data_IF_398012474704
#
_entry.id   IF_398012474704
#
_cell.length_a   1.000
_cell.length_b   1.000
_cell.length_c   1.000
_cell.angle_alpha   90.00
_cell.angle_beta   90.00
_cell.angle_gamma   90.00
#
_symmetry.space_group_name_H-M   'P 1'
#
loop_
_entity.id
_entity.type
_entity.pdbx_description
1 polymer ?
#
# COMPACT_ATOMS: atom_id res chain seq x y z
N UNK A 1 14.07 16.74 -2.77
CA UNK A 1 14.40 16.32 -0.90
C UNK A 1 15.01 15.16 -0.72
N UNK A 2 13.86 14.10 -0.87
CA UNK A 2 13.78 12.62 -0.80
C UNK A 2 15.49 11.65 -1.19
N UNK A 3 15.79 11.86 -2.47
CA UNK A 3 17.13 11.71 -3.09
C UNK A 3 18.24 12.27 -1.96
N UNK A 4 18.47 13.76 -2.41
CA UNK A 4 19.10 14.24 -0.97
C UNK A 4 19.31 13.82 0.56
N UNK A 5 18.33 13.05 1.03
CA UNK A 5 18.19 12.59 2.63
C UNK A 5 18.68 11.08 2.42
N UNK A 6 18.74 10.40 1.12
CA UNK A 6 19.08 8.77 0.85
C UNK A 6 20.89 9.43 0.54
N UNK A 7 21.16 10.12 -0.07
CA UNK A 7 22.63 10.44 0.16
C UNK A 7 23.19 10.88 0.93
N UNK A 8 22.61 12.02 1.98
CA UNK A 8 23.16 12.03 3.18
C UNK A 8 23.20 10.57 4.41
N UNK A 9 22.61 9.68 4.02
CA UNK A 9 22.90 8.60 5.11
C UNK A 9 23.64 8.20 4.29
N UNK A 10 23.62 7.72 2.88
CA UNK A 10 25.28 7.18 2.24
C UNK A 10 26.30 7.29 2.77
N UNK A 11 26.55 9.21 2.88
CA UNK A 11 27.36 9.70 3.28
C UNK A 11 28.22 9.40 4.90
N UNK A 12 27.10 9.23 5.68
CA UNK A 12 27.26 9.02 7.03
C UNK A 12 27.76 7.21 6.82
N UNK A 13 27.16 6.35 6.40
CA UNK A 13 27.55 4.98 6.39
C UNK A 13 28.57 4.89 5.32
N UNK A 14 29.01 5.72 4.69
CA UNK A 14 29.99 5.26 3.19
C UNK A 14 30.06 4.34 2.61
N UNK A 15 28.71 4.93 2.15
CA UNK A 15 28.37 3.95 0.81
C UNK A 15 28.56 5.01 -0.53
N UNK A 16 29.26 4.02 -0.95
CA UNK A 16 29.31 4.48 -2.62
C UNK A 16 28.15 4.91 -3.52
N UNK A 17 27.37 3.98 -3.74
CA UNK A 17 25.94 4.10 -4.25
C UNK A 17 25.06 3.05 -3.87
N UNK A 18 23.32 3.36 -4.21
CA UNK A 18 22.34 2.38 -3.56
C UNK A 18 22.09 1.98 -4.98
N UNK A 19 21.93 0.49 -5.45
CA UNK A 19 21.14 -0.38 -6.59
C UNK A 19 19.60 -0.77 -6.25
N UNK A 20 18.86 0.20 -7.04
CA UNK A 20 17.88 -0.80 -7.37
C UNK A 20 17.31 -1.15 -8.68
N UNK A 21 16.43 -2.14 -8.93
CA UNK A 21 16.18 -2.83 -10.05
C UNK A 21 15.08 -3.66 -10.31
N UNK A 22 14.81 -3.40 -11.31
CA UNK A 22 13.50 -4.70 -11.70
C UNK A 22 14.22 -5.35 -12.83
N UNK A 23 13.84 -7.14 -13.19
CA UNK A 23 14.26 -7.52 -14.20
C UNK A 23 13.21 -8.74 -13.97
N UNK A 24 11.99 -8.36 -15.20
CA UNK A 24 10.60 -9.16 -15.27
C UNK A 24 9.38 -8.39 -14.47
N UNK A 25 8.03 -8.88 -14.51
CA UNK A 25 6.95 -8.08 -14.19
C UNK A 25 6.50 -8.51 -12.70
N UNK A 26 7.27 -9.55 -12.41
CA UNK A 26 7.14 -10.44 -10.75
C UNK A 26 6.74 -9.47 -9.73
N UNK A 27 8.55 -8.24 -9.75
CA UNK A 27 9.02 -7.95 -8.79
C UNK A 27 9.37 -6.24 -8.87
N UNK A 28 7.96 -5.26 -8.92
CA UNK A 28 8.55 -4.11 -9.16
C UNK A 28 9.20 -3.41 -7.68
N UNK A 29 10.16 -3.07 -7.60
CA UNK A 29 10.88 -2.30 -6.93
C UNK A 29 10.15 -0.73 -6.73
N UNK A 30 9.79 -0.85 -5.69
CA UNK A 30 8.86 0.48 -4.98
C UNK A 30 9.97 1.91 -5.20
N UNK A 31 10.89 1.73 -4.82
CA UNK A 31 12.23 2.67 -4.67
C UNK A 31 12.32 3.25 -5.83
N UNK A 32 12.39 1.91 -7.02
CA UNK A 32 13.27 2.63 -8.22
C UNK A 32 12.26 3.53 -8.99
N UNK A 33 10.62 3.03 -9.05
CA UNK A 33 9.36 4.34 -9.02
C UNK A 33 9.73 5.42 -8.36
N UNK A 34 9.85 5.07 -6.94
CA UNK A 34 9.73 6.78 -5.82
C UNK A 34 10.93 7.47 -5.90
N UNK A 35 11.63 6.92 -6.26
CA UNK A 35 12.92 8.34 -7.06
C UNK A 35 13.12 8.78 -8.55
N UNK A 36 12.17 7.38 -9.45
CA UNK A 36 12.39 8.16 -10.58
C UNK A 36 11.15 8.44 -11.83
N UNK A 37 9.86 8.02 -10.70
CA UNK A 37 8.90 7.75 -11.87
C UNK A 37 8.85 6.50 -12.77
N UNK A 38 9.70 6.12 -12.92
CA UNK A 38 9.82 4.84 -13.71
C UNK A 38 9.69 3.49 -13.39
N UNK A 39 9.02 2.09 -13.42
CA UNK A 39 8.91 0.95 -12.88
C UNK A 39 8.87 0.10 -14.09
N UNK A 40 9.62 0.44 -14.98
CA UNK A 40 9.81 -0.35 -16.36
C UNK A 40 11.17 -1.20 -15.68
N UNK A 41 11.56 -2.05 -16.65
CA UNK A 41 12.60 -2.91 -16.69
C UNK A 41 14.57 -2.18 -16.32
N UNK A 42 15.24 -3.07 -15.83
CA UNK A 42 16.21 -1.76 -15.37
C UNK A 42 16.94 -1.56 -14.44
N UNK A 43 18.02 -0.50 -13.89
CA UNK A 43 18.80 -0.58 -12.65
C UNK A 43 18.78 1.16 -12.21
N UNK A 44 18.10 1.27 -11.35
CA UNK A 44 18.97 2.86 -10.72
C UNK A 44 20.06 2.95 -10.05
N UNK A 45 20.67 3.82 -10.24
CA UNK A 45 22.02 3.81 -9.48
C UNK A 45 22.14 5.32 -9.07
N UNK A 46 22.03 5.20 -7.86
CA UNK A 46 22.29 6.63 -7.00
C UNK A 46 23.24 6.94 -6.56
N UNK A 47 24.46 7.16 -6.82
CA UNK A 47 25.67 7.21 -5.69
C UNK A 47 25.62 8.89 -5.25
N UNK A 48 26.83 9.70 -4.34
CA UNK A 48 26.66 10.30 -3.66
C UNK A 48 26.47 11.67 -4.50
N UNK A 49 26.69 11.47 -5.53
CA UNK A 49 26.96 12.97 -6.26
C UNK A 49 25.61 12.70 -7.59
N UNK A 50 25.77 11.81 -8.01
CA UNK A 50 25.22 11.16 -9.30
C UNK A 50 24.35 10.57 -9.16
N UNK A 51 23.40 10.33 -9.63
CA UNK A 51 22.32 9.14 -10.52
C UNK A 51 22.10 9.05 -11.74
N UNK A 52 21.41 8.10 -12.43
CA UNK A 52 21.29 7.42 -13.43
C UNK A 52 20.31 6.13 -13.80
N UNK A 53 19.50 6.11 -14.74
CA UNK A 53 19.23 4.82 -15.16
C UNK A 53 19.87 3.75 -16.03
N UNK A 54 19.72 3.03 -15.94
CA UNK A 54 20.05 2.02 -16.77
C UNK A 54 18.73 1.15 -17.25
N UNK A 55 18.46 1.30 -18.73
CA UNK A 55 17.27 0.46 -19.13
C UNK A 55 17.68 -0.12 -20.40
N UNK A 56 16.54 -1.22 -20.72
CA UNK A 56 16.92 -1.67 -22.14
C UNK A 56 16.78 -0.92 -23.56
N UNK A 57 17.15 -1.40 -24.36
CA UNK A 57 16.91 -0.41 -25.57
C UNK A 57 15.27 0.03 -26.16
N UNK A 58 14.93 -1.53 -25.79
CA UNK A 58 12.92 -1.26 -26.08
C UNK A 58 12.61 -0.23 -24.88
N UNK A 59 12.57 0.04 -24.03
CA UNK A 59 12.30 1.06 -22.82
C UNK A 59 12.46 2.15 -22.98
N UNK A 60 13.99 2.49 -23.94
CA UNK A 60 14.92 3.90 -23.85
C UNK A 60 13.75 5.40 -24.07
N UNK A 61 12.56 5.42 -24.89
CA UNK A 61 11.57 6.42 -24.90
C UNK A 61 10.98 6.77 -23.61
N UNK A 62 10.19 5.48 -23.38
CA UNK A 62 9.31 5.29 -21.69
C UNK A 62 10.52 5.91 -20.60
N UNK A 63 11.88 5.06 -20.48
CA UNK A 63 12.69 5.86 -19.11
C UNK A 63 13.07 7.16 -19.42
N UNK A 64 13.03 7.71 -20.70
CA UNK A 64 13.63 8.95 -21.06
C UNK A 64 12.90 9.97 -20.75
N UNK A 65 11.52 9.75 -20.48
CA UNK A 65 10.46 10.85 -20.51
C UNK A 65 10.77 11.48 -18.57
N UNK A 66 11.44 10.56 -18.07
CA UNK A 66 12.14 10.49 -16.54
C UNK A 66 13.25 11.54 -16.90
N UNK A 67 13.23 12.74 -15.39
CA UNK A 67 13.89 13.16 -14.92
C UNK A 67 15.23 13.02 -14.50
N UNK A 68 16.23 12.14 -15.43
CA UNK A 68 17.22 11.41 -14.82
C UNK A 68 18.04 11.04 -15.81
N UNK A 69 19.56 10.95 -16.01
CA UNK A 69 20.51 10.30 -17.55
C UNK A 69 19.97 9.03 -17.28
N UNK A 70 19.71 8.63 -18.51
CA UNK A 70 19.27 7.62 -19.37
C UNK A 70 20.45 7.01 -19.79
N UNK A 71 21.12 5.91 -19.39
CA UNK A 71 22.13 4.80 -20.54
C UNK A 71 21.54 3.69 -21.21
N UNK A 72 21.71 3.22 -22.19
CA UNK A 72 21.52 2.16 -22.92
C UNK A 72 21.91 0.77 -21.95
N UNK A 73 21.07 -0.10 -22.37
CA UNK A 73 21.67 -1.34 -22.21
C UNK A 73 21.19 -2.31 -22.82
N UNK A 74 21.47 -2.73 -24.02
CA UNK A 74 21.69 -3.44 -25.37
C UNK A 74 22.39 -5.23 -25.13
N UNK A 75 23.55 -5.25 -25.06
CA UNK A 75 24.42 -6.92 -25.85
C UNK A 75 25.15 -7.28 -24.84
N UNK A 76 25.76 -6.19 -23.69
CA UNK A 76 26.29 -6.74 -22.33
C UNK A 76 25.30 -6.61 -21.14
N UNK A 77 25.58 -7.81 -20.37
CA UNK A 77 24.82 -8.03 -19.07
C UNK A 77 24.32 -6.39 -18.00
N UNK A 78 23.54 -6.30 -17.38
CA UNK A 78 22.94 -5.20 -16.72
C UNK A 78 24.39 -4.63 -15.86
N UNK A 79 24.80 -5.43 -14.98
CA UNK A 79 25.67 -5.43 -14.00
C UNK A 79 27.24 -5.16 -14.77
N UNK A 80 27.69 -5.54 -15.45
CA UNK A 80 28.52 -5.32 -16.66
C UNK A 80 28.56 -3.42 -16.78
N UNK A 81 27.49 -3.20 -17.86
CA UNK A 81 26.88 -1.87 -18.15
C UNK A 81 26.99 -1.08 -16.87
N UNK A 82 26.46 -1.43 -15.51
CA UNK A 82 26.96 -0.47 -14.33
C UNK A 82 28.09 -0.45 -14.11
N UNK A 83 29.16 -1.63 -14.14
CA UNK A 83 30.56 -1.33 -13.65
C UNK A 83 31.32 -0.13 -14.91
N UNK A 84 30.95 -0.79 -16.05
CA UNK A 84 31.82 0.21 -16.53
C UNK A 84 31.70 1.22 -16.71
N UNK A 85 29.94 2.33 -16.28
CA UNK A 85 29.42 3.47 -16.13
C UNK A 85 30.16 4.09 -14.74
N UNK A 86 29.85 3.15 -13.90
CA UNK A 86 30.65 3.48 -12.86
C UNK A 86 31.78 4.11 -12.62
N UNK A 87 32.89 3.15 -13.17
CA UNK A 87 34.38 3.73 -14.24
C UNK A 87 34.28 4.77 -14.38
N UNK A 88 33.76 4.90 -15.60
CA UNK A 88 33.58 6.47 -16.47
C UNK A 88 33.40 7.38 -15.25
N UNK A 89 32.14 7.53 -14.67
CA UNK A 89 32.20 8.90 -13.80
C UNK A 89 32.95 8.84 -12.53
N UNK A 90 33.75 7.98 -12.00
CA UNK A 90 34.38 7.92 -10.77
C UNK A 90 33.24 7.27 -9.82
N UNK A 91 32.37 6.38 -9.44
CA UNK A 91 31.73 6.09 -8.62
C UNK A 91 32.37 4.58 -8.48
N UNK A 92 33.22 4.38 -7.09
CA UNK A 92 33.44 3.65 -6.35
C UNK A 92 32.58 2.44 -6.07
N UNK A 93 32.72 0.98 -6.44
CA UNK A 93 32.16 -0.22 -6.23
C UNK A 93 32.48 -0.84 -5.14
N UNK A 94 32.69 -0.29 -3.97
CA UNK A 94 33.34 -1.18 -2.60
C UNK A 94 32.40 -1.28 -1.68
N UNK A 95 31.37 -0.42 -1.48
CA UNK A 95 30.25 -0.61 -0.48
C UNK A 95 28.82 0.21 -1.17
N UNK A 96 28.40 -0.81 -1.36
CA UNK A 96 26.83 -1.02 -2.49
C UNK A 96 25.53 -0.82 -1.72
N UNK A 97 24.89 -0.40 -1.78
CA UNK A 97 23.66 0.17 -0.51
C UNK A 97 22.52 -0.84 -1.77
N UNK A 98 21.92 -1.78 -0.75
CA UNK A 98 20.93 -2.70 -1.55
C UNK A 98 19.27 -2.60 -0.34
N UNK A 99 18.05 -2.85 -1.05
CA UNK A 99 17.17 -2.78 -0.05
C UNK A 99 17.15 -4.80 0.06
N UNK A 100 17.14 -4.73 0.89
CA UNK A 100 17.50 -6.47 1.61
C UNK A 100 16.16 -7.16 1.35
N UNK A 101 15.05 -6.33 1.77
CA UNK A 101 13.45 -6.78 1.51
C UNK A 101 13.23 -7.01 -0.12
N UNK A 102 13.73 -6.33 -1.12
CA UNK A 102 13.75 -6.72 -2.57
C UNK A 102 14.66 -7.62 -3.15
N UNK A 103 15.92 -8.02 -2.81
CA UNK A 103 16.88 -8.69 -2.98
C UNK A 103 16.39 -9.89 -2.68
N UNK A 104 15.77 -10.37 -3.58
CA UNK A 104 16.00 -12.44 -3.43
C UNK A 104 17.74 -13.16 -3.28
N UNK A 105 17.40 -14.32 -2.49
CA UNK A 105 18.99 -14.41 -2.80
C UNK A 105 19.57 -15.48 -4.35
N UNK A 106 18.90 -15.42 -4.92
CA UNK A 106 19.02 -15.78 -6.32
C UNK A 106 19.32 -14.28 -7.06
N UNK A 107 18.73 -13.27 -6.92
CA UNK A 107 19.45 -12.00 -7.32
C UNK A 107 20.76 -11.28 -6.72
N UNK A 108 21.17 -11.77 -5.44
CA UNK A 108 22.26 -11.62 -4.98
C UNK A 108 23.49 -12.45 -4.81
N UNK A 109 23.26 -13.82 -5.35
CA UNK A 109 24.34 -14.12 -5.84
C UNK A 109 24.53 -13.76 -7.21
N UNK A 110 23.68 -13.32 -8.14
CA UNK A 110 23.93 -13.08 -9.71
C UNK A 110 24.73 -11.77 -9.34
N UNK A 111 24.11 -10.43 -8.61
CA UNK A 111 24.92 -9.08 -8.38
C UNK A 111 26.56 -9.93 -7.83
N UNK A 112 26.72 -10.76 -6.82
CA UNK A 112 27.91 -11.07 -6.33
C UNK A 112 28.93 -11.47 -7.15
N UNK A 113 28.25 -11.92 -8.75
CA UNK A 113 29.32 -12.58 -9.40
C UNK A 113 30.24 -11.22 -9.97
N UNK A 114 29.43 -10.46 -9.80
CA UNK A 114 30.00 -9.33 -10.74
C UNK A 114 30.53 -8.19 -9.41
N UNK A 115 30.15 -8.16 -8.48
CA UNK A 115 31.03 -7.05 -7.51
C UNK A 115 31.36 -7.86 -6.52
N UNK A 116 31.97 -8.71 -6.88
CA UNK A 116 32.95 -9.84 -6.01
C UNK A 116 33.36 -9.70 -4.35
N UNK A 117 33.97 -7.91 -4.44
CA UNK A 117 34.66 -7.68 -3.10
C UNK A 117 33.70 -6.56 -1.94
N UNK A 118 32.66 -6.37 -2.86
CA UNK A 118 31.61 -5.09 -2.29
C UNK A 118 31.24 -5.61 -1.09
N UNK A 119 30.52 -4.73 -0.14
CA UNK A 119 29.78 -4.93 0.90
C UNK A 119 28.47 -4.56 0.61
N UNK A 120 27.70 -4.82 1.15
CA UNK A 120 26.45 -4.84 1.31
C UNK A 120 25.53 -4.58 2.08
N UNK A 121 25.75 -2.97 2.62
CA UNK A 121 24.36 -2.68 3.79
C UNK A 121 23.33 -2.78 3.22
N UNK A 122 22.68 -3.11 4.27
CA UNK A 122 20.65 -3.08 3.77
C UNK A 122 20.62 -1.41 4.16
N UNK A 123 19.03 -1.31 3.09
CA UNK A 123 18.70 0.38 2.94
C UNK A 123 17.31 0.06 3.34
N UNK A 124 16.67 -0.59 2.92
CA UNK A 124 15.10 -1.35 3.03
C UNK A 124 14.84 -0.18 4.06
N UNK A 125 15.07 -0.56 5.30
CA UNK A 125 14.66 0.63 6.30
C UNK A 125 14.89 2.07 5.89
N UNK A 126 15.83 2.80 5.60
CA UNK A 126 16.26 4.19 5.41
C UNK A 126 14.71 4.38 4.18
N UNK A 127 15.06 3.46 3.20
CA UNK A 127 13.89 3.98 1.82
C UNK A 127 12.96 3.86 2.48
N UNK A 128 11.88 2.85 2.89
CA UNK A 128 10.67 2.53 3.97
C UNK A 128 10.40 4.14 4.42
N UNK A 129 11.31 4.88 5.32
CA UNK A 129 11.35 5.80 6.38
C UNK A 129 11.04 6.78 5.45
N UNK A 130 11.92 7.13 4.29
CA UNK A 130 11.70 8.22 3.27
C UNK A 130 10.10 7.75 2.43
N UNK A 131 9.69 6.96 2.13
CA UNK A 131 8.46 7.07 2.12
C UNK A 131 7.76 7.08 2.72
N UNK A 132 7.51 7.39 4.07
CA UNK A 132 6.56 7.23 4.98
C UNK A 132 5.65 8.97 5.36
N UNK A 133 6.16 9.75 4.86
CA UNK A 133 5.87 11.01 4.25
C UNK A 133 5.64 11.48 3.19
N UNK A 134 4.82 11.63 3.09
CA UNK A 134 4.06 12.08 1.46
C UNK A 134 4.20 13.79 1.09
N UNK A 135 4.64 13.61 -0.13
CA UNK A 135 5.27 15.12 -0.57
C UNK A 135 3.74 15.76 -0.85
N UNK A 136 3.51 16.97 -1.52
CA UNK A 136 2.60 17.23 -1.98
C UNK A 136 1.97 16.88 -3.27
N UNK A 137 2.74 16.20 -4.29
CA UNK A 137 2.32 15.65 -5.42
C UNK A 137 1.93 14.19 -5.45
N UNK A 138 2.50 13.43 -4.15
CA UNK A 138 2.03 12.08 -3.93
C UNK A 138 0.90 11.97 -3.17
N UNK A 139 0.04 13.22 -2.63
CA UNK A 139 -0.94 13.39 -1.68
C UNK A 139 -1.75 13.56 -2.37
N UNK A 140 -1.68 13.82 -3.63
CA UNK A 140 -2.84 14.89 -4.78
C UNK A 140 -2.88 13.26 -5.33
N UNK A 141 -2.06 12.38 -5.73
CA UNK A 141 -2.24 11.11 -6.33
C UNK A 141 -2.68 10.16 -5.52
N UNK A 142 -2.69 9.95 -4.26
CA UNK A 142 -3.18 9.21 -3.43
C UNK A 142 -4.47 10.17 -2.97
N UNK A 143 -4.90 11.13 -3.06
CA UNK A 143 -6.40 11.18 -2.84
C UNK A 143 -7.21 11.05 -4.18
N UNK A 144 -6.64 11.41 -5.49
CA UNK A 144 -7.21 10.76 -6.57
C UNK A 144 -7.53 9.26 -6.65
N UNK A 145 -6.75 8.94 -6.33
CA UNK A 145 -6.71 7.16 -6.02
C UNK A 145 -8.38 6.68 -4.78
N UNK A 146 -8.01 7.52 -3.83
CA UNK A 146 -9.46 7.29 -2.44
C UNK A 146 -11.07 8.02 -3.51
N UNK A 147 -10.59 9.24 -4.12
CA UNK A 147 -11.93 9.77 -4.92
C UNK A 147 -12.10 8.74 -5.89
N UNK A 148 -11.30 7.99 -6.86
CA UNK A 148 -12.09 6.81 -7.90
C UNK A 148 -12.22 5.85 -7.08
N UNK A 149 -12.00 4.88 -5.80
CA UNK A 149 -12.04 3.93 -5.18
C UNK A 149 -13.76 4.31 -4.72
N UNK A 150 -13.99 5.73 -3.94
CA UNK A 150 -14.75 6.31 -3.24
C UNK A 150 -16.05 5.74 -4.78
N UNK A 151 -16.08 6.40 -6.26
CA UNK A 151 -16.60 6.64 -6.87
C UNK A 151 -17.50 5.19 -7.01
N UNK A 152 -16.03 3.98 -7.63
CA UNK A 152 -16.26 2.35 -7.91
C UNK A 152 -17.38 1.60 -6.83
N UNK A 153 -17.02 1.89 -5.08
CA UNK A 153 -17.61 1.46 -4.20
C UNK A 153 -19.31 1.86 -4.20
N UNK A 154 -19.04 3.69 -4.16
CA UNK A 154 -20.85 4.15 -4.71
C UNK A 154 -21.55 3.21 -5.79
N UNK A 155 -20.89 3.31 -6.92
CA UNK A 155 -21.37 2.32 -8.12
C UNK A 155 -21.88 1.03 -7.82
N UNK A 156 -20.82 0.25 -7.24
CA UNK A 156 -21.17 -0.80 -6.90
C UNK A 156 -22.35 -1.11 -5.75
N UNK A 157 -22.39 -0.47 -4.70
CA UNK A 157 -23.82 -0.31 -3.69
C UNK A 157 -24.96 0.07 -4.35
N UNK A 158 -25.31 1.04 -5.78
CA UNK A 158 -26.06 1.35 -6.29
C UNK A 158 -26.69 -0.33 -7.19
N UNK A 159 -25.47 -0.29 -7.65
CA UNK A 159 -26.13 -2.07 -8.51
C UNK A 159 -26.01 -3.07 -7.66
N UNK A 160 -26.23 -3.67 -6.33
CA UNK A 160 -25.44 -4.36 -5.29
C UNK A 160 -26.74 -5.42 -5.84
N UNK A 161 -27.59 -5.05 -5.53
CA UNK A 161 -29.10 -5.96 -5.99
C UNK A 161 -28.75 -6.85 -7.53
N UNK A 162 -27.86 -6.47 -8.26
CA UNK A 162 -28.04 -7.08 -9.60
C UNK A 162 -26.52 -8.35 -9.58
N UNK A 163 -25.87 -8.33 -7.95
CA UNK A 163 -24.44 -9.21 -8.26
C UNK A 163 -25.35 -10.51 -7.62
N UNK A 164 -25.09 -11.91 -7.88
CA UNK A 164 -25.37 -12.82 -7.92
C UNK A 164 -24.20 -13.57 -6.39
N UNK A 165 -23.24 -13.33 -7.04
CA UNK A 165 -22.07 -13.69 -6.04
C UNK A 165 -21.11 -13.39 -6.14
N UNK A 166 -20.24 -13.56 -4.73
CA UNK A 166 -18.78 -12.46 -4.26
C UNK A 166 -18.35 -12.02 -5.18
N UNK A 167 -18.12 -13.20 -6.52
CA UNK A 167 -17.38 -12.72 -7.73
C UNK A 167 -17.63 -12.04 -8.70
N UNK A 168 -19.19 -11.80 -8.60
CA UNK A 168 -19.12 -11.16 -9.19
C UNK A 168 -19.49 -9.53 -8.66
N UNK A 169 -19.40 -9.29 -7.20
CA UNK A 169 -18.85 -8.16 -6.67
C UNK A 169 -17.57 -7.83 -7.25
N UNK A 170 -16.48 -8.54 -7.22
CA UNK A 170 -15.02 -8.45 -7.33
C UNK A 170 -15.07 -8.03 -9.33
N UNK A 171 -15.61 -8.84 -9.94
CA UNK A 171 -15.83 -8.61 -11.23
C UNK A 171 -15.59 -7.01 -12.15
N UNK A 172 -16.96 -6.31 -10.90
CA UNK A 172 -17.50 -5.35 -11.23
C UNK A 172 -16.20 -4.68 -10.92
N UNK A 173 -15.58 -4.37 -9.60
CA UNK A 173 -15.23 -3.81 -8.91
C UNK A 173 -13.84 -3.78 -10.02
N UNK A 174 -13.14 -5.05 -10.56
CA UNK A 174 -12.01 -4.81 -11.33
C UNK A 174 -12.55 -4.07 -12.63
N UNK A 175 -13.44 -4.43 -13.12
CA UNK A 175 -13.69 -3.85 -14.60
C UNK A 175 -13.91 -1.75 -14.34
N UNK A 176 -14.95 -1.94 -13.58
CA UNK A 176 -14.56 -0.20 -13.07
C UNK A 176 -13.41 0.59 -12.87
N UNK A 177 -12.67 -0.37 -12.32
CA UNK A 177 -11.02 -0.06 -12.09
C UNK A 177 -10.41 -0.02 -13.30
N UNK A 178 -10.58 -0.88 -14.39
CA UNK A 178 -9.87 -1.22 -15.64
C UNK A 178 -10.47 0.47 -16.88
N UNK A 179 -11.88 0.36 -16.78
CA UNK A 179 -12.66 1.92 -17.89
C UNK A 179 -11.69 2.95 -17.04
N UNK A 180 -11.56 2.89 -15.69
CA UNK A 180 -10.85 4.33 -15.44
C UNK A 180 -9.53 4.45 -15.46
N UNK A 181 -8.72 3.40 -16.39
CA UNK A 181 -7.48 3.38 -16.81
C UNK A 181 -7.02 3.78 -15.33
N UNK A 182 -6.87 3.01 -14.32
CA UNK A 182 -6.47 2.35 -13.23
C UNK A 182 -5.79 0.67 -12.94
N UNK A 183 -5.01 0.83 -12.38
CA UNK A 183 -4.74 -0.70 -11.55
C UNK A 183 -5.60 -0.99 -9.96
N UNK A 184 -5.92 -1.89 -9.92
CA UNK A 184 -6.16 -3.04 -8.50
C UNK A 184 -4.84 -2.76 -7.70
N UNK A 185 -5.19 -1.89 -6.53
CA UNK A 185 -4.32 -1.73 -5.31
C UNK A 185 -3.66 -3.21 -4.94
N UNK A 186 -4.62 -3.94 -4.41
CA UNK A 186 -4.56 -5.40 -4.39
C UNK A 186 -6.05 -6.31 -4.78
N UNK A 187 -5.69 -7.60 -4.67
CA UNK A 187 -6.95 -8.59 -5.18
C UNK A 187 -8.08 -8.25 -4.09
N UNK A 188 -9.07 -7.78 -5.04
CA UNK A 188 -10.85 -7.25 -4.19
C UNK A 188 -10.83 -8.17 -3.00
N UNK A 189 -11.08 -7.89 -1.69
CA UNK A 189 -11.89 -9.15 -0.69
C UNK A 189 -13.59 -8.49 -0.79
N UNK A 190 -14.51 -9.65 -0.97
CA UNK A 190 -15.59 -9.55 -1.06
C UNK A 190 -15.93 -11.07 0.06
N UNK A 191 -16.15 -11.08 0.76
CA UNK A 191 -16.78 -12.22 1.93
C UNK A 191 -18.08 -11.75 2.49
N UNK A 192 -19.01 -12.78 2.58
CA UNK A 192 -20.58 -12.65 2.59
C UNK A 192 -20.72 -14.18 3.50
N UNK A 193 -22.23 -13.87 4.84
CA UNK A 193 -22.41 -14.31 6.05
C UNK A 193 -20.96 -14.47 6.56
N UNK A 194 -20.80 -16.25 6.49
CA UNK A 194 -19.86 -17.04 7.36
C UNK A 194 -18.72 -16.58 6.90
N UNK A 195 -18.41 -16.26 6.12
CA UNK A 195 -16.63 -16.12 5.18
C UNK A 195 -16.10 -14.61 5.33
N UNK A 196 -17.50 -13.74 5.60
CA UNK A 196 -16.52 -12.76 6.12
C UNK A 196 -15.73 -12.57 7.75
N UNK A 197 -15.76 -13.78 8.11
CA UNK A 197 -15.59 -14.00 9.67
C UNK A 197 -14.14 -14.56 9.44
N UNK A 198 -13.32 -14.86 7.69
CA UNK A 198 -12.23 -14.65 7.33
C UNK A 198 -11.79 -13.33 6.98
N UNK A 199 -10.70 -12.22 7.80
CA UNK A 199 -10.25 -11.36 7.45
C UNK A 199 -9.70 -11.09 5.85
N UNK A 200 -8.99 -12.13 5.32
CA UNK A 200 -8.64 -12.56 3.42
C UNK A 200 -9.33 -13.15 2.79
N UNK A 201 -10.82 -13.61 3.40
CA UNK A 201 -11.23 -14.29 1.99
C UNK A 201 -11.05 -13.78 0.51
N UNK A 202 -10.96 -15.01 -0.26
CA UNK A 202 -10.88 -14.69 -1.09
C UNK A 202 -12.71 -14.71 -2.17
N UNK A 203 -12.79 -13.60 -2.93
CA UNK A 203 -14.28 -14.09 -3.51
C UNK A 203 -14.49 -15.38 -4.19
N UNK A 204 -15.88 -15.81 -3.69
CA UNK A 204 -16.16 -17.33 -3.85
C UNK A 204 -17.25 -17.15 -5.16
N UNK A 205 -17.02 -18.34 -6.28
CA UNK A 205 -18.12 -18.39 -6.84
C UNK A 205 -19.75 -19.06 -6.47
N UNK A 206 -19.39 -18.84 -5.53
CA UNK A 206 -20.94 -19.11 -4.44
C UNK A 206 -21.91 -17.74 -4.23
N UNK A 207 -23.32 -18.05 -4.20
CA UNK A 207 -24.37 -17.30 -4.46
C UNK A 207 -23.95 -16.26 -2.85
N UNK A 208 -23.74 -15.06 -2.99
CA UNK A 208 -23.79 -13.74 -1.90
C UNK A 208 -25.24 -14.53 -0.39
N UNK A 209 -24.27 -15.03 0.37
CA UNK A 209 -24.92 -15.54 1.65
C UNK A 209 -25.76 -14.43 2.66
N UNK A 210 -26.48 -14.59 3.43
CA UNK A 210 -27.51 -13.55 4.17
C UNK A 210 -25.82 -13.22 5.33
N UNK A 211 -26.35 -12.08 6.03
CA UNK A 211 -25.95 -11.56 7.07
C UNK A 211 -24.54 -10.18 6.28
N UNK A 212 -23.54 -9.96 6.89
CA UNK A 212 -22.46 -9.21 6.78
C UNK A 212 -21.75 -9.82 5.97
N UNK A 213 -21.90 -8.56 4.39
CA UNK A 213 -20.71 -8.72 3.57
C UNK A 213 -19.66 -7.85 3.97
N UNK A 214 -18.46 -7.93 3.76
CA UNK A 214 -17.65 -7.04 3.93
C UNK A 214 -16.74 -6.84 2.58
N UNK A 215 -16.64 -5.61 1.99
CA UNK A 215 -16.02 -5.34 0.74
C UNK A 215 -14.64 -4.41 0.95
N UNK A 216 -13.62 -4.80 0.78
CA UNK A 216 -12.62 -4.49 0.59
C UNK A 216 -11.71 -4.39 -0.55
N UNK A 217 -11.25 -2.80 -0.86
CA UNK A 217 -10.90 -2.52 -2.23
C UNK A 217 -10.13 -1.45 -2.40
N UNK A 218 -8.94 -1.36 -2.79
CA UNK A 218 -8.57 -0.19 -3.37
C UNK A 218 -8.06 0.13 -5.00
N UNK A 219 -7.81 0.99 -5.41
CA UNK A 219 -7.59 1.24 -6.55
C UNK A 219 -5.96 2.13 -6.65
N UNK A 220 -4.86 1.76 -7.74
CA UNK A 220 -4.05 2.21 -7.85
C UNK A 220 -3.87 3.38 -8.92
N UNK A 221 -4.04 4.34 -8.50
CA UNK A 221 -4.27 5.71 -9.38
C UNK A 221 -2.48 6.27 -9.82
N UNK A 222 -1.62 6.12 -11.03
CA UNK A 222 -0.64 6.73 -11.26
C UNK A 222 0.58 6.39 -10.27
N UNK A 223 0.14 5.42 -9.62
CA UNK A 223 1.44 4.15 -8.82
C UNK A 223 1.39 4.38 -7.46
N UNK A 224 0.31 5.30 -6.91
CA UNK A 224 -0.23 5.52 -5.54
C UNK A 224 -1.36 4.72 -5.52
N UNK A 225 -1.53 3.79 -4.40
CA UNK A 225 -2.88 3.45 -3.68
C UNK A 225 -3.69 3.66 -3.19
N UNK A 226 -4.76 3.45 -3.10
CA UNK A 226 -6.04 3.69 -1.95
C UNK A 226 -6.28 2.58 -1.23
N UNK A 227 -7.07 2.47 -0.34
CA UNK A 227 -7.23 1.12 0.65
C UNK A 227 -8.80 1.66 1.41
N UNK A 228 -9.73 0.67 0.95
CA UNK A 228 -11.06 0.94 2.06
C UNK A 228 -11.53 -0.09 1.87
N UNK A 229 -12.57 -0.43 3.06
CA UNK A 229 -13.40 -1.65 3.67
C UNK A 229 -14.99 -1.04 3.90
N UNK A 230 -15.70 -1.89 3.39
CA UNK A 230 -16.85 -1.14 3.92
C UNK A 230 -17.97 -3.13 4.31
N UNK A 231 -18.62 -2.61 5.18
CA UNK A 231 -19.47 -3.93 5.19
C UNK A 231 -20.72 -3.25 5.44
N UNK A 232 -21.30 -3.99 4.47
CA UNK A 232 -23.16 -4.40 4.05
C UNK A 232 -23.51 -5.29 4.83
N UNK A 233 -25.07 -5.46 4.82
CA UNK A 233 -25.55 -6.73 5.11
C UNK A 233 -26.85 -7.32 3.95
N UNK A 234 -26.79 -8.17 3.67
CA UNK A 234 -27.83 -8.75 3.21
C UNK A 234 -28.65 -9.77 3.90
N UNK A 235 -30.02 -9.41 3.26
CA UNK A 235 -31.36 -10.10 4.53
C UNK A 235 -31.66 -8.77 4.88
N UNK A 236 -31.80 -9.22 6.74
CA UNK A 236 -32.70 -8.38 7.69
C UNK A 236 -31.93 -8.70 8.87
N UNK A 237 -30.92 -7.72 9.04
CA UNK A 237 -30.49 -7.30 10.37
C UNK A 237 -30.91 -7.91 11.79
N UNK A 238 -30.55 -8.94 12.42
CA UNK A 238 -30.98 -9.05 13.60
C UNK A 238 -30.40 -7.42 14.62
N UNK A 239 -31.19 -7.22 15.87
CA UNK A 239 -30.98 -5.99 16.55
C UNK A 239 -29.60 -6.03 16.89
N UNK A 240 -28.86 -7.32 17.69
CA UNK A 240 -27.26 -7.37 17.96
C UNK A 240 -26.24 -6.57 17.04
N UNK A 241 -26.98 -7.35 15.75
CA UNK A 241 -25.53 -6.95 15.05
C UNK A 241 -25.84 -5.88 14.71
N UNK A 242 -26.69 -5.26 14.17
CA UNK A 242 -27.01 -3.36 13.71
C UNK A 242 -26.04 -2.95 15.11
N UNK A 243 -26.19 -3.42 16.48
CA UNK A 243 -25.37 -3.12 17.90
C UNK A 243 -24.06 -3.11 17.76
N UNK A 244 -23.69 -4.25 17.19
CA UNK A 244 -22.33 -4.49 17.21
C UNK A 244 -21.70 -3.43 15.85
N UNK A 245 -22.44 -3.75 14.68
CA UNK A 245 -21.91 -2.78 13.31
C UNK A 245 -21.56 -1.22 14.12
N UNK A 246 -22.57 -0.61 14.91
CA UNK A 246 -22.81 0.62 15.53
C UNK A 246 -21.85 0.39 16.40
N UNK A 247 -21.53 -0.28 16.85
CA UNK A 247 -20.04 -0.15 18.25
C UNK A 247 -18.64 -0.19 17.24
N UNK A 248 -18.70 -1.03 16.17
CA UNK A 248 -17.27 -0.94 15.47
C UNK A 248 -16.90 0.85 15.38
N UNK A 249 -18.36 0.90 14.42
CA UNK A 249 -18.25 2.29 13.82
C UNK A 249 -17.82 3.30 14.50
N UNK A 250 -18.49 3.22 15.74
CA UNK A 250 -18.10 4.30 16.57
C UNK A 250 -17.02 4.39 17.39
N UNK A 251 -16.34 2.73 17.33
CA UNK A 251 -14.39 2.87 17.89
C UNK A 251 -13.60 3.07 16.68
N UNK A 252 -14.02 2.95 15.45
CA UNK A 252 -13.46 3.26 14.10
C UNK A 252 -13.38 5.16 14.24
N UNK A 253 -14.44 5.68 14.83
CA UNK A 253 -14.65 7.85 14.66
C UNK A 253 -13.88 7.75 15.96
N UNK A 254 -14.00 7.07 17.02
CA UNK A 254 -13.10 7.55 18.11
C UNK A 254 -11.43 7.70 18.05
N UNK A 255 -10.90 6.61 17.15
CA UNK A 255 -9.56 5.93 16.49
C UNK A 255 -9.20 7.26 15.52
N UNK A 256 -10.16 7.47 14.81
CA UNK A 256 -10.06 8.83 13.94
C UNK A 256 -9.85 9.90 14.54
N UNK A 257 -10.96 10.62 15.56
CA UNK A 257 -10.60 11.42 16.53
C UNK A 257 -9.41 12.00 17.08
N UNK A 258 -9.17 10.70 17.57
CA UNK A 258 -7.92 10.91 18.80
C UNK A 258 -6.47 11.34 17.59
N UNK A 259 -6.34 11.23 16.57
CA UNK A 259 -5.26 10.99 15.27
C UNK A 259 -5.24 12.80 15.21
N UNK A 260 -3.52 12.67 16.18
CA UNK A 260 -2.68 14.15 15.77
C UNK A 260 -1.47 13.94 15.38
N UNK A 261 -0.75 14.74 15.15
CA UNK A 261 0.82 14.68 15.33
C UNK A 261 1.59 14.18 16.49
N UNK A 262 2.86 13.65 16.75
CA UNK A 262 3.00 13.35 17.82
C UNK A 262 2.48 11.84 18.57
N UNK A 263 1.18 11.74 18.30
CA UNK A 263 0.59 10.84 18.55
C UNK A 263 1.46 9.26 18.75
N UNK A 264 1.64 8.50 19.38
CA UNK A 264 2.00 6.98 19.03
C UNK A 264 0.99 6.24 18.25
N UNK A 265 1.20 5.37 17.19
CA UNK A 265 0.26 4.48 16.62
C UNK A 265 -0.08 3.25 17.80
N UNK A 266 0.71 3.19 18.83
CA UNK A 266 0.05 1.76 19.96
C UNK A 266 -0.87 2.97 20.62
N UNK A 267 -0.99 4.08 20.78
CA UNK A 267 -2.22 4.60 21.47
C UNK A 267 -3.25 4.75 20.96
N UNK A 268 -3.41 4.70 19.07
CA UNK A 268 -4.30 4.24 18.34
C UNK A 268 -5.08 3.03 18.80
N UNK A 269 -3.91 2.15 18.54
CA UNK A 269 -4.89 0.83 18.80
C UNK A 269 -5.36 0.79 20.08
N UNK A 270 -4.82 1.38 21.19
CA UNK A 270 -5.52 1.03 22.12
C UNK A 270 -6.41 2.04 22.36
N UNK A 271 -7.00 2.92 21.53
CA UNK A 271 -7.96 3.66 21.52
C UNK A 271 -9.48 2.64 21.06
N UNK A 272 -8.91 1.71 19.77
CA UNK A 272 -9.77 0.95 19.00
C UNK A 272 -10.27 -0.22 20.15
N UNK A 273 -9.01 -0.45 20.65
CA UNK A 273 -9.66 -1.58 21.58
C UNK A 273 -10.55 -1.28 22.68
N UNK A 274 -10.61 -0.47 23.68
CA UNK A 274 -11.01 0.48 24.33
C UNK A 274 -12.33 0.59 24.29
N UNK A 275 -12.65 1.16 22.90
CA UNK A 275 -13.72 1.28 22.10
C UNK A 275 -15.01 0.38 21.77
N UNK A 276 -13.98 -1.06 21.88
CA UNK A 276 -14.45 -2.32 21.25
C UNK A 276 -14.48 -3.08 22.54
N UNK A 277 -14.53 -2.87 23.25
CA UNK A 277 -14.86 -3.53 24.47
C UNK A 277 -14.73 -4.83 24.78
N UNK A 278 -15.71 -5.46 25.32
CA UNK A 278 -15.68 -7.19 25.23
C UNK A 278 -16.01 -7.83 24.20
N UNK A 279 -15.67 -7.13 22.95
CA UNK A 279 -15.53 -7.36 21.45
C UNK A 279 -13.55 -7.77 21.30
N UNK A 280 -13.01 -6.69 22.04
CA UNK A 280 -11.67 -6.49 21.99
C UNK A 280 -10.76 -8.27 21.47
N UNK A 281 -11.44 -9.11 22.14
CA UNK A 281 -10.57 -10.00 21.65
C UNK A 281 -10.92 -10.75 20.18
N UNK A 282 -11.79 -10.15 19.49
CA UNK A 282 -12.23 -10.97 17.89
C UNK A 282 -11.55 -9.72 17.39
N UNK A 283 -10.62 -8.35 17.92
CA UNK A 283 -10.35 -7.84 17.07
C UNK A 283 -8.40 -8.25 16.65
N UNK A 284 -8.84 -8.81 15.94
CA UNK A 284 -7.09 -10.13 15.32
C UNK A 284 -6.07 -9.42 14.63
N UNK A 285 -5.99 -8.46 14.21
CA UNK A 285 -4.83 -7.88 13.63
C UNK A 285 -4.62 -6.38 13.68
N UNK A 286 -3.62 -5.86 12.91
CA UNK A 286 -3.22 -4.50 13.13
C UNK A 286 -4.56 -3.54 13.52
N UNK A 287 -4.40 -1.89 13.18
CA UNK A 287 -5.22 -0.95 13.49
C UNK A 287 -5.56 -0.85 11.77
N UNK A 288 -4.30 -0.85 11.44
CA UNK A 288 -3.84 -0.30 9.82
C UNK A 288 -2.07 -0.08 9.64
N UNK A 289 -2.20 0.39 8.22
CA UNK A 289 -0.66 0.41 8.08
C UNK A 289 -0.58 1.99 7.05
N UNK A 290 0.59 2.48 6.86
CA UNK A 290 0.96 3.39 5.66
C UNK A 290 0.53 3.00 4.58
N UNK A 291 0.07 3.81 3.58
CA UNK A 291 -0.53 3.95 2.18
C UNK A 291 0.62 4.60 1.44
N UNK A 292 0.50 4.18 0.38
CA UNK A 292 1.60 5.15 -0.44
C UNK A 292 1.66 4.02 -2.17
N UNK A 293 2.91 4.06 -2.46
CA UNK A 293 3.00 2.96 -4.10
C UNK A 293 2.51 1.92 -3.39
N UNK A 294 3.43 1.12 -2.30
CA UNK A 294 2.81 -0.12 -2.29
C UNK A 294 1.32 -0.17 -1.42
N UNK A 295 0.56 -0.89 -0.81
CA UNK A 295 -0.40 -0.48 0.16
C UNK A 295 -0.08 -0.68 1.47
N UNK A 296 0.85 -1.34 1.53
CA UNK A 296 1.34 -1.49 2.96
C UNK A 296 2.80 -1.03 3.18
N UNK A 297 2.65 -0.02 4.11
CA UNK A 297 4.21 1.03 3.79
C UNK A 297 3.81 1.51 5.25
N UNK A 298 4.86 2.04 6.48
CA UNK A 298 4.96 2.70 7.39
C UNK A 298 4.34 3.80 7.42
N UNK A 299 3.85 4.44 8.30
CA UNK A 299 3.75 3.61 9.77
C UNK A 299 3.43 2.33 10.08
N UNK A 300 3.30 1.50 10.81
CA UNK A 300 2.49 0.20 11.26
C UNK A 300 1.85 0.48 12.55
N UNK A 301 0.29 0.56 12.28
CA UNK A 301 -0.84 0.73 13.60
C UNK A 301 -0.80 -0.67 14.42
N UNK A 302 0.58 -1.26 15.48
CA UNK A 302 0.01 -1.98 15.93
C UNK A 302 0.58 -1.65 17.31
N UNK A 303 0.03 -2.81 18.20
CA UNK A 303 0.03 -2.42 19.66
C UNK A 303 1.41 -2.67 19.82
N UNK A 304 2.50 -2.83 19.23
CA UNK A 304 4.22 -2.75 19.88
C UNK A 304 4.81 -1.72 18.85
N UNK A 305 3.85 -0.79 18.55
CA UNK A 305 4.24 -0.12 17.45
C UNK A 305 5.21 1.03 18.12
N UNK A 306 6.85 1.81 17.86
CA UNK A 306 7.21 2.74 18.69
C UNK A 306 6.40 4.15 18.04
N UNK A 307 6.20 3.87 16.60
CA UNK A 307 6.27 4.59 15.61
C UNK A 307 5.11 6.16 15.93
N UNK A 308 5.97 7.45 15.82
CA UNK A 308 5.32 8.74 16.15
C UNK A 308 4.90 8.90 14.77
N UNK A 309 3.37 9.48 14.84
CA UNK A 309 2.93 10.29 13.81
C UNK A 309 3.39 11.65 13.49
N UNK A 310 3.11 11.68 12.17
CA UNK A 310 4.15 12.94 11.16
C UNK A 310 3.35 13.39 10.49
N UNK A 311 3.40 14.72 10.76
CA UNK A 311 2.54 15.38 9.10
C UNK A 311 2.85 15.09 7.76
N UNK A 312 2.14 14.80 7.08
CA UNK A 312 2.01 13.84 5.47
C UNK A 312 2.24 12.52 5.90
N UNK A 313 1.78 11.82 7.10
CA UNK A 313 1.84 10.73 6.33
C UNK A 313 0.28 10.20 6.07
N UNK A 314 0.02 9.46 5.74
CA UNK A 314 -1.30 8.87 5.05
C UNK A 314 -1.52 7.47 5.50
N UNK A 315 -2.33 7.05 6.14
CA UNK A 315 -2.43 5.47 6.71
C UNK A 315 -3.62 4.57 6.40
N UNK A 316 -4.14 3.81 6.61
CA UNK A 316 -5.49 3.21 7.10
C UNK A 316 -5.76 3.00 8.40
N UNK A 317 -7.02 3.34 8.86
CA UNK A 317 -7.61 2.98 10.02
C UNK A 317 -8.77 2.01 9.85
N UNK A 318 -8.67 0.95 10.30
CA UNK A 318 -9.43 -0.19 9.53
C UNK A 318 -9.39 -1.05 11.00
N UNK A 319 -10.48 -0.65 11.89
CA UNK A 319 -11.06 -1.64 13.00
C UNK A 319 -12.00 -2.68 12.60
N UNK A 320 -11.34 -3.98 12.91
CA UNK A 320 -12.67 -5.15 12.44
C UNK A 320 -12.72 -6.24 13.30
N UNK A 321 -13.72 -7.03 13.67
CA UNK A 321 -14.15 -8.06 14.77
C UNK A 321 -15.02 -9.04 13.77
N UNK A 322 -13.85 -10.23 14.36
CA UNK A 322 -14.49 -11.91 13.41
C UNK A 322 -15.02 -12.86 14.32
N UNK A 323 -16.11 -13.30 13.87
CA UNK A 323 -16.70 -14.33 15.09
C UNK A 323 -16.50 -15.37 14.26
N UNK A 324 -15.42 -16.34 14.38
CA UNK A 324 -15.30 -17.38 13.76
C UNK A 324 -16.82 -18.33 13.64
N UNK A 325 -16.19 -18.73 12.01
CA UNK A 325 -17.49 -19.29 11.27
C UNK A 325 -18.95 -18.81 11.35
N UNK A 326 -18.83 -17.58 12.06
CA UNK A 326 -20.17 -16.43 11.61
C UNK A 326 -20.40 -15.54 11.26
N UNK A 327 -19.92 -14.49 11.20
CA UNK A 327 -19.58 -13.19 10.50
C UNK A 327 -18.38 -12.40 10.96
N UNK A 328 -17.43 -11.57 9.88
CA UNK A 328 -17.00 -10.72 10.26
C UNK A 328 -17.46 -9.14 9.39
N UNK A 329 -17.10 -7.82 10.61
CA UNK A 329 -17.38 -6.43 9.89
C UNK A 329 -16.05 -5.73 9.92
N UNK A 330 -15.61 -4.93 8.97
CA UNK A 330 -14.33 -4.26 8.80
C UNK A 330 -14.73 -2.55 8.29
N UNK A 331 -14.76 -1.44 8.70
CA UNK A 331 -14.71 -0.38 8.63
C UNK A 331 -13.50 0.60 8.73
N UNK A 332 -13.26 0.73 7.05
CA UNK A 332 -11.85 1.55 6.75
C UNK A 332 -11.94 2.60 6.35
N UNK A 333 -11.37 3.34 6.70
CA UNK A 333 -10.47 4.68 5.74
C UNK A 333 -9.09 4.89 5.63
N UNK A 334 -8.70 5.75 4.71
CA UNK A 334 -7.22 6.51 4.70
C UNK A 334 -7.44 7.83 5.15
N UNK A 335 -6.31 7.87 5.77
CA UNK A 335 -6.43 9.03 6.93
C UNK A 335 -4.68 9.67 6.75
N UNK A 336 -4.94 11.25 6.17
CA UNK A 336 -3.96 12.46 6.23
C UNK A 336 -3.72 12.65 7.49
N UNK A 337 -2.41 13.10 7.37
CA UNK A 337 -2.12 13.71 8.92
C UNK A 337 -1.35 15.24 8.22
N UNK A 338 -2.45 16.27 8.75
CA UNK A 338 -2.06 17.48 8.44
C UNK A 338 -1.29 18.55 9.31
N UNK A 339 -0.77 19.54 9.26
CA UNK A 339 -0.60 20.83 10.51
C UNK A 339 -2.08 20.53 11.29
N UNK A 340 -1.78 20.53 12.36
CA UNK A 340 -2.57 20.78 13.73
C UNK A 340 -4.56 20.01 13.13
N UNK A 341 -4.37 19.41 12.21
CA UNK A 341 -5.16 18.87 11.93
C UNK A 341 -5.43 17.12 11.27
N UNK A 342 -6.41 16.22 10.95
CA UNK A 342 -5.96 15.37 9.88
C UNK A 342 -7.23 15.48 8.96
N UNK A 343 -7.39 14.61 7.71
CA UNK A 343 -8.11 14.67 6.63
C UNK A 343 -8.53 13.49 6.06
N UNK A 344 -9.84 12.37 6.54
CA UNK A 344 -10.07 11.26 6.18
C UNK A 344 -10.58 11.91 4.52
N UNK A 345 -9.90 10.81 3.62
CA UNK A 345 -9.71 10.96 2.25
C UNK A 345 -10.63 10.02 1.60
N UNK A 346 -10.94 8.83 1.59
CA UNK A 346 -12.34 8.53 1.58
C UNK A 346 -13.52 8.65 2.02
N UNK A 347 -14.14 8.60 1.14
CA UNK A 347 -15.83 9.53 1.90
C UNK A 347 -17.08 8.53 1.08
N UNK A 348 -16.90 7.53 1.29
CA UNK A 348 -17.90 6.25 0.50
C UNK A 348 -18.78 6.31 2.71
N UNK A 349 -19.99 6.40 2.27
CA UNK A 349 -20.78 5.77 3.61
C UNK A 349 -20.34 4.99 4.46
N UNK A 350 -20.58 5.23 5.56
CA UNK A 350 -20.43 3.99 6.95
C UNK A 350 -21.55 3.60 7.47
N UNK A 351 -22.62 4.22 7.16
CA UNK A 351 -24.04 3.68 7.10
C UNK A 351 -23.92 2.13 6.69
N UNK A 352 -24.86 1.09 7.55
CA UNK A 352 -25.30 0.51 7.15
C UNK A 352 -25.97 0.00 6.33
N UNK A 353 -26.28 -0.13 4.77
CA UNK A 353 -26.64 -0.43 3.88
C UNK A 353 -27.47 -1.76 3.58
N UNK A 354 -28.81 -2.20 4.05
CA UNK A 354 -29.30 -3.44 4.17
C UNK A 354 -29.90 -3.53 2.96
N UNK A 355 -29.45 -4.79 1.94
CA UNK A 355 -29.62 -5.23 0.42
C UNK A 355 -30.92 -6.40 0.95
N UNK A 356 -32.11 -6.70 -0.19
CA UNK A 356 -32.97 -7.80 -0.05
C UNK A 356 -31.87 -9.12 -0.95
N UNK A 357 -32.49 -9.95 -0.47
CA UNK A 357 -32.11 -11.12 -0.40
C UNK A 357 -32.59 -11.37 -2.05
N UNK A 358 -31.71 -11.24 -3.04
CA UNK A 358 -33.05 -12.11 -4.28
C UNK A 358 -33.16 -13.82 -3.73
N UNK A 359 -34.20 -14.33 -3.95
CA UNK A 359 -34.72 -15.32 -4.05
C UNK A 359 -33.47 -16.60 -5.53
#
# INVERSE_FOLDING_TARGET
MKIKELQEHMAKKGIDFCLFYNLGNDNEDANMFYFTGYNGNGALVIGRKKKYLVAPRMERERAGKQNIKVYKWEKERLFDRILMINKGIGIKNKVIGIDKEMFTLKMHRHFKKYFKKCRTPDISGVCSKLRETKTKKEIIAIKKACAITDSIIKNCFERFGEFKTEADVAYFLESETKKRLCELAFKPIVASGADSSMPHSEPQNSKLKNGFCVIDFGVRYRGYCSDVSRTVYIGKPKKYEVEIYNLLLRAQYAVINSIKEGIRCSQLVETARKGLGMYEKNFIHGLGHGIGIKVHELPSLRKESKDLLKRGMIFSVEPGIYFKKRFGIRIEDDVLIKKDNKEVLTKTTKKLLVFKKRE
#
